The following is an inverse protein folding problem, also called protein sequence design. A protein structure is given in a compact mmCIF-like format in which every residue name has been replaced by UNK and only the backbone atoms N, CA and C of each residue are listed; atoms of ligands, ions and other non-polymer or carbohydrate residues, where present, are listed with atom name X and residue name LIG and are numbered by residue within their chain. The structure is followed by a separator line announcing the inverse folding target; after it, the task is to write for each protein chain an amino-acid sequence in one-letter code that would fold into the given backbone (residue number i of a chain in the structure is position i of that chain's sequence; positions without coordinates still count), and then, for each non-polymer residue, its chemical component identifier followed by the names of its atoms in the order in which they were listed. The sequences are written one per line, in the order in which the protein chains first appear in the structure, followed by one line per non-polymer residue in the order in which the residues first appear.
data_IF_420472717017
#
_entry.id   IF_420472717017
#
_cell.length_a   1.000
_cell.length_b   1.000
_cell.length_c   1.000
_cell.angle_alpha   90.00
_cell.angle_beta   90.00
_cell.angle_gamma   90.00
#
_symmetry.space_group_name_H-M   'P 1'
#
loop_
_entity.id
_entity.type
_entity.pdbx_description
1 polymer ?
#
# COMPACT_ATOMS: atom_id res chain seq x y z
N UNK A 1 -1.84 -4.17 -1.10
CA UNK A 1 -2.81 -4.24 -2.36
C UNK A 1 -2.31 -5.31 -2.71
N UNK A 2 -3.25 -6.42 -3.54
CA UNK A 2 -2.61 -7.78 -3.67
C UNK A 2 -2.84 -7.80 -5.19
N UNK A 3 -2.16 -7.91 -6.02
CA UNK A 3 -1.89 -8.39 -7.81
C UNK A 3 -1.58 -10.03 -8.29
N UNK A 4 -1.26 -10.42 -9.20
CA UNK A 4 -1.39 -11.63 -9.89
C UNK A 4 0.22 -12.05 -9.82
N UNK A 5 0.75 -10.82 -9.72
CA UNK A 5 2.38 -10.67 -10.21
C UNK A 5 2.44 -8.81 -10.18
N UNK A 6 4.20 -8.86 -10.78
CA UNK A 6 4.89 -7.45 -10.63
C UNK A 6 4.25 -6.69 -11.83
N UNK A 7 4.04 -7.07 -12.76
CA UNK A 7 4.04 -6.33 -13.96
C UNK A 7 2.45 -5.83 -14.21
N UNK A 8 1.94 -4.46 -14.23
CA UNK A 8 1.32 -4.16 -14.48
C UNK A 8 0.16 -4.20 -16.05
N UNK A 9 1.45 -4.14 -16.91
CA UNK A 9 0.86 -4.31 -18.56
C UNK A 9 0.25 -6.15 -18.23
N UNK A 10 0.92 -7.09 -17.68
CA UNK A 10 0.17 -8.44 -17.66
C UNK A 10 -0.51 -9.09 -16.62
N UNK A 11 -0.05 -8.28 -15.67
CA UNK A 11 -1.01 -8.97 -13.81
C UNK A 11 -1.62 -8.09 -13.72
N UNK A 12 -2.90 -8.37 -13.27
CA UNK A 12 -3.93 -7.79 -12.56
C UNK A 12 -4.17 -7.15 -11.46
N UNK A 13 -4.73 -6.58 -10.81
CA UNK A 13 -5.34 -6.10 -9.35
C UNK A 13 -6.19 -7.40 -9.04
N UNK A 14 -5.92 -7.68 -8.04
CA UNK A 14 -6.74 -9.03 -6.99
C UNK A 14 -6.82 -7.83 -6.11
N UNK A 15 -7.09 -7.41 -5.51
CA UNK A 15 -7.93 -6.40 -4.06
C UNK A 15 -6.94 -5.24 -3.73
N UNK A 16 -7.70 -4.64 -3.23
CA UNK A 16 -7.02 -3.02 -2.81
C UNK A 16 -7.82 -3.18 -0.94
N UNK A 17 -6.92 -3.26 -0.13
CA UNK A 17 -7.34 -2.85 0.94
C UNK A 17 -6.86 -1.56 1.72
N UNK A 18 -8.04 -1.00 2.38
CA UNK A 18 -7.76 0.19 3.05
C UNK A 18 -8.33 0.62 4.32
N UNK A 19 -8.16 1.47 5.56
CA UNK A 19 -8.85 1.82 6.48
C UNK A 19 -7.61 3.22 6.99
N UNK A 20 -9.04 3.77 7.35
CA UNK A 20 -8.96 5.38 8.09
C UNK A 20 -7.59 5.30 8.82
N UNK A 21 -7.17 6.29 9.04
CA UNK A 21 -6.01 6.46 10.46
C UNK A 21 -6.44 7.93 10.56
N UNK A 22 -6.07 7.98 11.59
CA UNK A 22 -6.64 9.23 12.52
C UNK A 22 -4.63 9.72 12.21
N UNK A 23 -4.75 11.06 13.18
CA UNK A 23 -3.38 11.53 13.23
C UNK A 23 -2.39 11.22 13.87
N UNK A 24 -2.87 10.82 14.94
CA UNK A 24 -1.91 9.49 15.70
C UNK A 24 -1.58 8.06 14.37
N UNK A 25 -1.86 7.95 13.69
CA UNK A 25 -1.87 6.90 12.85
C UNK A 25 -2.61 5.17 13.52
N UNK A 26 -3.56 5.88 14.18
CA UNK A 26 -4.80 4.53 14.68
C UNK A 26 -5.46 4.65 13.34
N UNK A 27 -6.23 3.16 13.95
CA UNK A 27 -6.94 2.81 12.37
C UNK A 27 -8.80 3.36 13.07
N UNK A 28 -8.94 4.14 12.46
CA UNK A 28 -10.46 4.79 12.42
C UNK A 28 -11.22 3.92 11.60
N UNK A 29 -12.94 4.00 11.59
CA UNK A 29 -13.96 3.11 11.13
C UNK A 29 -13.04 2.02 9.96
N UNK A 30 -14.23 1.39 9.74
CA UNK A 30 -14.02 -0.28 9.18
C UNK A 30 -12.85 -0.24 8.22
N UNK A 31 -12.36 -1.79 8.15
CA UNK A 31 -10.75 -2.27 7.54
C UNK A 31 -12.01 -2.56 6.20
N UNK A 32 -12.06 -2.26 4.80
CA UNK A 32 -12.31 -2.70 3.87
C UNK A 32 -11.68 -3.33 2.86
N UNK A 33 -11.67 -4.43 2.22
CA UNK A 33 -11.28 -5.53 1.45
C UNK A 33 -12.30 -5.20 -0.10
N UNK A 34 -11.61 -4.70 -1.20
CA UNK A 34 -12.11 -4.29 -2.41
C UNK A 34 -11.53 -5.47 -3.65
N UNK A 35 -12.35 -6.29 -3.54
CA UNK A 35 -12.00 -7.58 -4.42
C UNK A 35 -12.25 -7.63 -5.95
N UNK A 36 -11.31 -7.64 -6.69
CA UNK A 36 -11.71 -7.90 -8.10
C UNK A 36 -12.68 -9.20 -8.12
N UNK A 37 -13.05 -10.26 -7.88
CA UNK A 37 -13.84 -11.41 -8.00
C UNK A 37 -14.61 -11.42 -7.78
N UNK A 38 -15.34 -10.04 -7.21
CA UNK A 38 -16.38 -9.47 -6.34
C UNK A 38 -17.07 -8.61 -7.86
N UNK A 39 -16.44 -7.70 -7.91
CA UNK A 39 -16.97 -6.34 -8.90
C UNK A 39 -16.13 -6.19 -10.26
N UNK A 40 -15.31 -6.84 -10.24
CA UNK A 40 -14.39 -6.81 -12.05
C UNK A 40 -13.33 -5.77 -11.50
N UNK A 41 -12.09 -5.54 -11.53
CA UNK A 41 -10.60 -4.95 -11.54
C UNK A 41 -11.14 -3.40 -11.86
N UNK A 42 -11.95 -3.25 -13.13
CA UNK A 42 -12.46 -1.98 -13.83
C UNK A 42 -13.12 -1.00 -12.07
N UNK A 43 -14.03 -2.06 -11.46
CA UNK A 43 -15.21 -1.16 -10.28
C UNK A 43 -13.77 -1.45 -9.01
N UNK A 44 -13.13 -1.97 -8.77
CA UNK A 44 -12.32 -2.07 -7.95
C UNK A 44 -11.33 -0.83 -8.36
N UNK A 45 -10.96 -0.43 -9.14
CA UNK A 45 -9.95 1.00 -9.70
C UNK A 45 -10.81 2.17 -9.52
N UNK A 46 -12.08 2.22 -10.04
CA UNK A 46 -12.89 3.09 -10.11
C UNK A 46 -12.96 3.30 -8.26
N UNK A 47 -13.56 2.70 -7.71
CA UNK A 47 -13.94 3.14 -5.87
C UNK A 47 -12.12 3.50 -5.15
N UNK A 48 -11.16 2.73 -5.38
CA UNK A 48 -10.20 3.51 -5.02
C UNK A 48 -9.61 4.71 -5.62
N UNK A 49 -9.99 4.88 -6.79
CA UNK A 49 -9.75 6.68 -7.40
C UNK A 49 -10.39 7.51 -6.76
N UNK A 50 -12.22 7.37 -6.62
CA UNK A 50 -12.79 7.98 -6.44
C UNK A 50 -12.25 8.52 -4.42
N UNK A 51 -11.17 8.00 -4.10
CA UNK A 51 -11.08 8.26 -2.67
C UNK A 51 -9.67 9.17 -2.91
N UNK A 52 -9.56 9.61 -4.31
CA UNK A 52 -8.55 10.61 -4.36
C UNK A 52 -7.04 9.94 -4.22
N UNK A 53 -6.64 8.41 -4.40
CA UNK A 53 -5.23 7.97 -4.58
C UNK A 53 -4.43 8.45 -5.42
N UNK A 54 -4.75 9.08 -6.47
CA UNK A 54 -3.79 9.48 -7.68
C UNK A 54 -4.31 10.94 -7.49
N UNK A 55 -4.97 11.34 -6.58
CA UNK A 55 -4.75 13.38 -6.22
C UNK A 55 -3.78 13.55 -5.90
N UNK A 56 -2.83 14.46 -5.94
CA UNK A 56 -1.66 15.01 -5.68
C UNK A 56 -1.59 16.36 -4.31
N UNK A 57 -2.46 15.59 -3.48
CA UNK A 57 -3.20 16.31 -2.42
C UNK A 57 -3.00 15.55 -1.02
N UNK A 58 -3.14 16.36 0.22
CA UNK A 58 -2.90 15.69 1.27
C UNK A 58 -4.56 15.40 1.83
N UNK A 59 -5.79 15.35 0.99
CA UNK A 59 -7.10 14.76 1.09
C UNK A 59 -6.79 13.18 1.48
N UNK A 60 -5.86 12.44 0.55
CA UNK A 60 -5.73 11.28 1.02
C UNK A 60 -3.85 11.08 1.06
N UNK A 61 -3.50 10.65 2.27
CA UNK A 61 -1.84 9.69 1.86
C UNK A 61 -2.12 8.57 2.12
N UNK A 62 -1.46 7.83 1.28
CA UNK A 62 -1.24 6.59 1.49
C UNK A 62 -0.14 6.15 2.44
N UNK A 63 -0.61 5.12 3.45
CA UNK A 63 0.43 4.41 4.45
C UNK A 63 0.23 3.00 4.07
N UNK A 64 1.89 2.67 4.13
CA UNK A 64 2.07 1.40 3.55
C UNK A 64 3.20 0.79 3.41
N UNK A 65 3.55 -0.20 2.73
CA UNK A 65 4.94 -0.98 2.44
C UNK A 65 5.20 -0.96 0.81
N UNK A 66 6.08 -0.25 0.11
CA UNK A 66 6.48 -0.06 -1.29
C UNK A 66 5.50 0.64 -1.55
N UNK A 67 4.73 1.91 -1.52
CA UNK A 67 3.53 2.21 -1.70
C UNK A 67 4.16 2.74 -3.41
N UNK A 68 5.33 3.32 -3.60
CA UNK A 68 5.47 3.67 -4.83
C UNK A 68 5.38 2.49 -6.04
N UNK A 69 5.67 0.83 -6.04
CA UNK A 69 4.75 -0.19 -6.21
C UNK A 69 3.24 -0.09 -7.07
N UNK A 70 2.43 -0.21 -5.30
CA UNK A 70 1.10 0.05 -5.78
C UNK A 70 0.24 0.94 -6.28
N UNK A 71 1.27 2.20 -5.94
CA UNK A 71 0.71 3.19 -6.75
C UNK A 71 0.83 3.80 -8.37
N UNK A 72 1.78 2.78 -8.75
CA UNK A 72 2.66 2.97 -10.28
C UNK A 72 1.59 1.34 -11.15
N UNK A 73 1.41 0.80 -10.27
CA UNK A 73 0.77 -0.40 -10.42
C UNK A 73 -0.62 -0.17 -10.85
N UNK A 74 -1.57 0.38 -9.64
CA UNK A 74 -3.00 1.51 -10.25
C UNK A 74 -3.02 2.23 -11.07
N UNK A 75 -1.64 3.01 -11.30
CA UNK A 75 -2.05 4.15 -12.00
C UNK A 75 -1.79 3.72 -13.42
N UNK A 76 -0.84 2.37 -13.96
CA UNK A 76 -0.91 1.61 -15.41
C UNK A 76 -2.23 0.98 -15.66
N UNK A 77 -2.93 0.04 -14.38
CA UNK A 77 -4.11 -0.13 -14.35
C UNK A 77 -4.95 0.79 -15.03
N UNK A 78 -5.54 1.74 -14.35
CA UNK A 78 -6.65 2.93 -14.50
C UNK A 78 -6.05 3.10 -15.79
N UNK A 79 -5.22 3.37 -16.33
CA UNK A 79 -4.53 3.98 -17.83
C UNK A 79 -5.40 2.85 -18.74
N UNK A 80 -4.90 1.13 -18.54
CA UNK A 80 -5.03 0.15 -19.56
C UNK A 80 -7.06 0.20 -19.34
N UNK A 81 -7.78 0.65 -18.37
CA UNK A 81 -9.07 1.25 -18.04
C UNK A 81 -9.70 2.07 -18.67
N UNK A 82 -8.75 3.24 -19.22
CA UNK A 82 -9.21 4.46 -19.33
C UNK A 82 -10.01 5.24 -18.33
N UNK A 83 -9.62 5.46 -17.08
CA UNK A 83 -10.00 5.42 -16.46
C UNK A 83 -9.63 7.21 -15.55
N UNK A 84 -8.60 7.24 -16.33
CA UNK A 84 -7.60 8.36 -15.91
C UNK A 84 -6.66 8.27 -17.45
N UNK A 85 -5.96 9.70 -17.88
CA UNK A 85 -5.49 9.98 -19.13
C UNK A 85 -4.05 10.44 -18.51
N UNK A 86 -2.97 9.99 -18.63
CA UNK A 86 -2.46 11.28 -17.89
C UNK A 86 -0.52 11.11 -18.88
N UNK A 87 -0.45 11.82 -18.90
CA UNK A 87 1.27 12.27 -20.27
C UNK A 87 2.20 12.35 -19.23
N UNK A 88 3.26 12.74 -19.20
CA UNK A 88 4.70 12.19 -19.02
C UNK A 88 4.55 13.74 -17.73
N UNK A 89 4.53 15.12 -18.06
CA UNK A 89 4.34 15.97 -17.48
C UNK A 89 3.17 15.67 -15.72
N UNK A 90 2.23 15.18 -16.28
CA UNK A 90 1.23 14.81 -15.21
C UNK A 90 1.40 13.93 -13.94
N UNK A 91 2.52 12.93 -14.99
CA UNK A 91 3.31 11.42 -14.14
C UNK A 91 4.13 11.98 -13.09
N UNK A 92 4.90 13.13 -13.58
CA UNK A 92 6.16 13.89 -13.01
C UNK A 92 5.81 14.92 -12.07
N UNK A 93 4.24 15.47 -12.00
CA UNK A 93 4.03 16.15 -11.28
C UNK A 93 3.30 15.54 -10.05
N UNK A 94 3.01 13.92 -10.22
CA UNK A 94 2.08 13.66 -8.89
C UNK A 94 3.19 12.72 -8.08
N UNK A 95 4.65 12.20 -8.82
CA UNK A 95 5.45 11.43 -8.21
C UNK A 95 6.10 13.07 -7.25
N UNK A 96 6.01 13.70 -7.71
CA UNK A 96 6.87 14.96 -6.95
C UNK A 96 6.27 15.36 -5.69
N UNK A 97 5.13 15.40 -5.87
CA UNK A 97 3.71 16.47 -4.95
C UNK A 97 3.25 15.40 -3.93
N UNK A 98 2.71 13.89 -4.57
CA UNK A 98 2.14 13.25 -3.78
C UNK A 98 2.62 13.11 -2.41
N UNK A 99 2.01 13.67 -1.18
CA UNK A 99 2.39 12.52 -0.25
C UNK A 99 2.09 11.63 0.20
N UNK A 100 2.82 10.73 0.52
CA UNK A 100 3.11 9.32 1.17
C UNK A 100 3.81 9.11 2.58
N UNK A 101 3.20 8.01 2.94
CA UNK A 101 3.62 7.53 4.54
C UNK A 101 4.28 6.12 3.87
N UNK A 102 5.71 5.68 3.55
CA UNK A 102 5.99 4.23 2.70
C UNK A 102 7.09 4.48 3.97
N UNK A 103 6.79 2.52 4.65
CA UNK A 103 7.42 1.67 5.62
C UNK A 103 8.87 1.54 5.16
N UNK A 104 9.02 1.19 3.71
CA UNK A 104 10.53 0.91 3.42
C UNK A 104 11.42 1.17 3.85
N UNK A 105 11.73 2.41 4.05
CA UNK A 105 12.86 3.31 4.87
C UNK A 105 12.86 2.99 6.10
N UNK A 106 11.92 2.74 6.71
CA UNK A 106 12.09 2.86 7.90
C UNK A 106 12.57 0.74 8.34
N UNK A 107 12.12 0.09 7.71
CA UNK A 107 12.46 -1.51 7.74
C UNK A 107 13.67 -1.57 7.20
N UNK A 108 14.09 -0.74 6.38
CA UNK A 108 16.20 -0.73 6.12
C UNK A 108 16.41 -0.01 6.83
N UNK A 109 16.23 0.89 8.26
CA UNK A 109 16.79 1.38 9.13
C UNK A 109 16.46 0.32 10.42
N UNK A 110 15.91 -0.39 10.61
CA UNK A 110 15.70 -1.52 11.41
C UNK A 110 16.41 -2.86 11.08
N UNK A 111 16.71 -3.01 9.36
CA UNK A 111 18.03 -3.76 9.35
C UNK A 111 19.09 -3.30 9.20
N UNK A 112 19.39 -2.45 10.07
CA UNK A 112 20.54 -2.17 10.16
C UNK A 112 21.11 -0.73 9.15
N UNK A 113 20.23 -0.73 8.02
CA UNK A 113 20.72 0.27 7.08
C UNK A 113 20.88 -1.01 5.34
N UNK A 114 20.74 -1.91 6.16
CA UNK A 114 20.37 -3.23 4.67
C UNK A 114 19.30 -3.21 3.86
N UNK A 115 19.40 -2.90 2.76
CA UNK A 115 18.47 -3.15 2.06
C UNK A 115 17.43 -4.43 1.42
N UNK A 116 18.59 -5.68 1.24
CA UNK A 116 18.31 -6.35 1.33
C UNK A 116 17.80 -7.20 2.64
N UNK A 117 16.72 -8.44 2.95
CA UNK A 117 16.32 -8.27 4.23
C UNK A 117 15.23 -7.58 4.55
N UNK A 118 14.96 -6.43 4.39
CA UNK A 118 14.23 -5.36 4.92
C UNK A 118 13.02 -5.35 4.33
N UNK A 119 12.12 -6.80 3.97
CA UNK A 119 10.48 -6.88 3.77
C UNK A 119 10.04 -6.70 5.31
N UNK A 120 8.53 -6.43 4.85
CA UNK A 120 7.55 -6.50 6.12
C UNK A 120 8.13 -8.04 7.11
N UNK A 121 7.78 -8.77 5.96
CA UNK A 121 8.06 -10.59 6.47
C UNK A 121 8.91 -10.81 7.52
N UNK A 122 10.39 -10.16 7.56
CA UNK A 122 11.76 -9.87 8.39
C UNK A 122 10.92 -9.77 9.93
N UNK A 123 10.16 -8.56 9.77
CA UNK A 123 9.93 -7.94 10.86
C UNK A 123 8.40 -8.23 11.61
N UNK A 124 7.70 -8.45 10.78
CA UNK A 124 6.15 -8.90 11.24
C UNK A 124 5.88 -10.11 10.76
N UNK A 125 4.86 -10.78 11.50
CA UNK A 125 4.22 -12.54 11.80
C UNK A 125 3.09 -12.12 10.48
N UNK A 126 3.54 -12.21 9.50
CA UNK A 126 3.32 -12.37 8.10
C UNK A 126 3.20 -13.68 7.25
N UNK A 127 1.86 -13.69 6.71
CA UNK A 127 2.20 -14.88 5.45
C UNK A 127 3.17 -14.19 4.21
N UNK A 128 3.65 -14.71 3.21
CA UNK A 128 4.30 -14.31 1.57
C UNK A 128 3.50 -14.29 1.41
N UNK A 129 3.51 -12.75 0.31
CA UNK A 129 2.81 -12.02 -0.46
C UNK A 129 3.01 -13.01 -2.00
N UNK A 130 3.83 -13.27 -2.26
CA UNK A 130 4.12 -14.15 -2.98
C UNK A 130 2.88 -15.56 -3.27
N UNK A 131 2.25 -15.68 -2.33
CA UNK A 131 1.77 -16.71 -2.53
C UNK A 131 -0.03 -16.45 -2.87
N UNK A 132 -0.10 -15.25 -3.28
CA UNK A 132 -1.68 -14.64 -3.29
C UNK A 132 -1.84 -14.92 -4.71
N UNK A 133 -0.92 -15.11 -5.63
CA UNK A 133 -1.39 -15.49 -6.82
C UNK A 133 -1.60 -16.84 -7.16
N UNK A 134 -1.03 -17.60 -6.56
CA UNK A 134 -1.34 -18.94 -6.91
C UNK A 134 -2.67 -19.52 -5.90
N UNK A 135 -2.97 -18.73 -4.61
CA UNK A 135 -4.40 -18.54 -4.16
C UNK A 135 -5.55 -18.12 -4.74
N UNK A 136 -5.72 -17.05 -5.67
CA UNK A 136 -6.27 -16.60 -6.17
C UNK A 136 -6.65 -17.60 -7.63
N UNK A 137 -5.48 -18.12 -8.29
CA UNK A 137 -6.15 -19.10 -9.36
C UNK A 137 -6.12 -20.39 -9.14
N UNK A 138 -6.51 -20.78 -7.49
CA UNK A 138 -7.02 -21.61 -6.64
C UNK A 138 -8.45 -21.46 -6.70
N UNK A 139 -8.66 -19.83 -6.50
CA UNK A 139 -9.88 -19.70 -6.02
C UNK A 139 -10.43 -19.89 -4.80
N UNK A 140 -8.93 -19.56 -3.93
CA UNK A 140 -8.83 -19.50 -2.33
C UNK A 140 -9.33 -18.09 -1.78
N UNK A 141 -9.79 -17.73 -2.29
CA UNK A 141 -10.37 -16.22 -1.92
C UNK A 141 -10.70 -15.88 -0.43
N UNK A 142 -11.35 -16.66 0.87
CA UNK A 142 -11.32 -16.66 2.22
C UNK A 142 -9.98 -16.76 2.57
N UNK A 143 -8.58 -17.40 1.89
CA UNK A 143 -7.09 -17.10 2.66
C UNK A 143 -6.75 -16.10 1.96
N UNK A 144 -6.91 -15.16 0.82
CA UNK A 144 -6.68 -14.18 0.50
C UNK A 144 -6.92 -12.80 1.11
N UNK A 145 -8.24 -12.84 1.46
CA UNK A 145 -8.71 -12.05 2.87
C UNK A 145 -8.18 -12.26 4.28
N UNK A 146 -7.80 -13.33 4.52
CA UNK A 146 -7.20 -13.56 5.83
C UNK A 146 -5.73 -13.27 5.89
N UNK A 147 -4.97 -13.14 4.23
CA UNK A 147 -3.63 -12.52 3.94
C UNK A 147 -3.55 -11.21 4.38
N UNK A 148 -4.53 -10.91 3.72
CA UNK A 148 -4.46 -9.01 3.55
C UNK A 148 -5.11 -8.16 4.98
N UNK A 149 -5.71 -9.05 5.37
CA UNK A 149 -5.83 -8.74 7.19
C UNK A 149 -4.80 -8.97 7.99
N UNK A 150 -4.30 -9.76 7.83
CA UNK A 150 -2.72 -10.13 8.47
C UNK A 150 -1.87 -9.31 8.36
N UNK A 151 -1.24 -8.59 7.22
CA UNK A 151 -0.60 -7.77 6.45
C UNK A 151 -0.73 -6.37 7.12
N UNK A 152 -2.27 -6.12 7.18
CA UNK A 152 -2.63 -4.60 7.70
C UNK A 152 -2.22 -4.73 8.84
N UNK A 153 -2.31 -5.91 9.97
CA UNK A 153 -2.01 -5.76 11.50
C UNK A 153 -0.76 -5.69 11.66
N UNK A 154 -0.06 -6.59 10.82
CA UNK A 154 1.77 -6.28 10.94
C UNK A 154 1.97 -5.22 10.80
N UNK A 155 1.60 -4.76 9.43
CA UNK A 155 2.12 -3.12 9.55
C UNK A 155 1.75 -1.72 10.36
N UNK A 156 0.98 -2.54 11.03
CA UNK A 156 0.24 -1.26 11.69
C UNK A 156 1.24 -1.62 12.76
N UNK A 157 1.35 -2.45 13.34
CA UNK A 157 2.11 -3.01 14.57
C UNK A 157 3.51 -2.10 13.94
N UNK A 158 4.02 -2.23 13.10
CA UNK A 158 5.98 -1.90 12.81
C UNK A 158 5.37 -0.42 12.65
N UNK A 159 4.26 0.34 12.29
CA UNK A 159 3.72 1.87 12.32
C UNK A 159 3.78 2.51 13.90
N UNK A 160 3.16 1.59 14.70
CA UNK A 160 2.99 2.24 15.98
C UNK A 160 4.29 2.27 16.80
N UNK A 161 5.29 0.72 16.59
CA UNK A 161 6.83 0.76 17.46
C UNK A 161 7.71 2.02 16.90
N UNK A 162 7.16 2.23 15.64
CA UNK A 162 8.40 3.04 14.94
C UNK A 162 8.17 4.61 14.97
N UNK A 163 6.67 4.94 15.69
CA UNK A 163 6.15 6.28 16.03
C UNK A 163 6.64 6.84 17.29
N UNK A 164 6.79 5.58 18.32
CA UNK A 164 7.63 6.14 19.45
C UNK A 164 8.78 6.40 19.42
N UNK A 165 9.88 5.48 18.95
CA UNK A 165 10.95 5.61 18.60
C UNK A 165 12.10 6.69 18.33
N UNK A 166 11.11 6.84 16.60
CA UNK A 166 11.33 7.53 15.86
C UNK A 166 10.86 9.14 16.56
N UNK A 167 9.63 9.45 17.03
CA UNK A 167 9.42 10.62 17.59
C UNK A 167 10.67 11.10 18.91
N UNK A 168 10.71 10.19 19.92
CA UNK A 168 11.63 10.35 20.71
C UNK A 168 13.28 10.60 20.39
N UNK A 169 13.34 10.55 19.36
CA UNK A 169 14.61 10.82 18.06
C UNK A 169 14.19 11.95 17.64
N UNK A 170 13.07 12.12 17.20
CA UNK A 170 12.33 13.96 16.36
C UNK A 170 12.38 14.46 17.32
N UNK A 171 12.07 14.85 18.90
CA UNK A 171 12.22 15.48 20.18
C UNK A 171 13.25 15.94 20.37
N UNK A 172 14.27 14.73 20.22
CA UNK A 172 15.90 14.80 21.00
C UNK A 172 16.53 15.94 20.10
N UNK A 173 15.70 15.67 18.42
CA UNK A 173 16.87 16.33 17.57
C UNK A 173 15.77 17.73 16.84
N UNK A 174 14.90 18.10 17.34
CA UNK A 174 14.04 19.45 16.63
C UNK A 174 15.25 20.49 17.27
N UNK A 175 15.39 21.39 16.52
CA UNK A 175 16.06 22.61 16.78
C UNK A 175 15.53 23.23 16.96
N UNK A 176 14.91 23.88 17.98
CA UNK A 176 14.20 25.55 18.41
C UNK A 176 14.72 26.48 17.85
#
# INVERSE_FOLDING_TARGET
METTGDDPQQDQLVCAQYQQLSDALEPVGPFQVVAEWEWGEKQVLQLVLAKGLLEPTWDFVPVGNRLRFDLTFVLERAMKWKLVDWDAPRLKYFWYTKPLLDLQPVLVLMNHGQFQGSSLEAFADKGKGSEVPLLYRQGRFPEILAYVTREKEAALEVIRESLGVLGDLGDRRRRV
#
